data_IF_675948885299
#
_entry.id   IF_675948885299
#
_cell.length_a   1.000
_cell.length_b   1.000
_cell.length_c   1.000
_cell.angle_alpha   90.00
_cell.angle_beta   90.00
_cell.angle_gamma   90.00
#
_symmetry.space_group_name_H-M   'P 1'
#
loop_
_entity.id
_entity.type
_entity.pdbx_description
1 polymer ?
#
# COMPACT_ATOMS: atom_id res chain seq x y z
N UNK A 1 -41.20 3.34 -10.76
CA UNK A 1 -40.48 2.38 -10.50
C UNK A 1 -39.01 2.31 -10.23
N UNK A 2 -38.36 3.41 -9.69
CA UNK A 2 -37.51 3.06 -9.20
C UNK A 2 -36.37 3.33 -8.20
N UNK A 3 -37.29 3.28 -7.29
CA UNK A 3 -37.41 3.29 -5.87
C UNK A 3 -37.08 2.40 -4.98
N UNK A 4 -36.66 1.11 -5.73
CA UNK A 4 -36.50 -0.22 -4.88
C UNK A 4 -34.84 -0.35 -4.96
N UNK A 5 -34.42 -0.05 -6.11
CA UNK A 5 -32.89 -0.48 -6.58
C UNK A 5 -31.98 0.09 -5.64
N UNK A 6 -32.26 1.72 -5.30
CA UNK A 6 -31.47 2.65 -4.79
C UNK A 6 -31.63 2.73 -2.94
N UNK A 7 -32.66 1.68 -2.27
CA UNK A 7 -32.62 1.26 -1.11
C UNK A 7 -31.78 0.02 -0.75
N UNK A 8 -31.68 -1.19 -1.71
CA UNK A 8 -31.36 -2.45 -1.96
C UNK A 8 -29.45 -1.49 -1.91
N UNK A 9 -29.16 -0.52 -2.65
CA UNK A 9 -27.94 -0.71 -2.73
C UNK A 9 -26.99 0.03 -1.43
N UNK A 10 -28.16 1.40 -0.70
CA UNK A 10 -27.63 1.97 0.65
C UNK A 10 -27.64 0.84 1.55
N UNK A 11 -28.23 -0.03 1.26
CA UNK A 11 -28.05 -1.05 3.00
C UNK A 11 -27.42 -2.08 2.49
N UNK A 12 -26.80 -2.16 1.70
CA UNK A 12 -25.58 -2.93 1.04
C UNK A 12 -24.06 -2.14 1.37
N UNK A 13 -24.49 -0.82 1.26
CA UNK A 13 -23.31 0.30 1.68
C UNK A 13 -23.16 0.39 3.27
N UNK A 14 -24.10 0.69 3.59
CA UNK A 14 -24.31 0.74 5.30
C UNK A 14 -23.71 -0.49 5.85
N UNK A 15 -23.95 -1.43 5.23
CA UNK A 15 -23.36 -2.81 5.73
C UNK A 15 -22.26 -3.53 5.26
N UNK A 16 -21.85 -2.48 4.08
CA UNK A 16 -19.91 -2.79 4.02
C UNK A 16 -19.20 -1.94 5.10
N UNK A 17 -19.54 -0.88 5.62
CA UNK A 17 -19.09 0.35 6.30
C UNK A 17 -19.21 -0.30 7.75
N UNK A 18 -20.10 -1.15 8.44
CA UNK A 18 -20.24 -1.58 9.09
C UNK A 18 -19.16 -2.59 9.56
N UNK A 19 -19.41 -3.18 8.53
CA UNK A 19 -18.07 -4.55 9.05
C UNK A 19 -16.50 -3.79 8.94
N UNK A 20 -16.29 -2.49 7.57
CA UNK A 20 -14.96 -2.08 8.11
C UNK A 20 -14.80 -2.03 9.41
N UNK A 21 -15.69 -0.71 9.95
CA UNK A 21 -15.46 -0.40 11.35
C UNK A 21 -15.17 -1.73 12.46
N UNK A 22 -16.27 -2.90 12.43
CA UNK A 22 -15.78 -3.45 13.53
C UNK A 22 -14.48 -4.24 12.84
N UNK A 23 -13.89 -4.59 11.76
CA UNK A 23 -12.58 -5.65 11.32
C UNK A 23 -11.45 -4.48 12.00
N UNK A 24 -11.62 -2.87 11.07
CA UNK A 24 -10.79 -1.76 11.76
C UNK A 24 -10.14 -2.11 13.73
N UNK A 25 -11.80 -2.35 14.30
CA UNK A 25 -11.31 -2.07 16.03
C UNK A 25 -10.57 -3.65 16.25
N UNK A 26 -10.65 -4.29 15.32
CA UNK A 26 -9.93 -5.83 15.95
C UNK A 26 -8.52 -5.72 15.15
N UNK A 27 -8.32 -4.32 14.42
CA UNK A 27 -6.66 -4.38 13.96
C UNK A 27 -5.96 -3.69 14.96
N UNK A 28 -6.51 -2.52 15.64
CA UNK A 28 -6.25 -1.77 16.72
C UNK A 28 -5.36 -2.48 17.88
N UNK A 29 -5.63 -4.11 18.23
CA UNK A 29 -5.42 -4.82 19.27
C UNK A 29 -4.05 -5.56 18.58
N UNK A 30 -3.72 -5.56 17.24
CA UNK A 30 -2.60 -5.91 16.91
C UNK A 30 -1.45 -5.40 16.72
N UNK A 31 -0.27 -5.75 16.30
CA UNK A 31 1.33 -5.53 16.44
C UNK A 31 1.71 -5.26 15.10
N UNK A 32 1.48 -7.00 14.82
CA UNK A 32 1.88 -7.47 13.41
C UNK A 32 0.52 -7.40 12.34
N UNK A 33 0.56 -7.11 11.05
CA UNK A 33 -0.18 -7.14 10.00
C UNK A 33 -0.36 -7.67 8.91
N UNK A 34 -1.15 -9.15 8.54
CA UNK A 34 -1.33 -9.70 7.69
C UNK A 34 -1.74 -9.01 6.24
N UNK A 35 -1.63 -9.88 4.87
CA UNK A 35 -2.21 -9.36 3.70
C UNK A 35 -3.72 -8.69 4.05
N UNK A 36 -4.50 -9.43 4.51
CA UNK A 36 -5.79 -9.00 4.79
C UNK A 36 -6.28 -7.68 5.89
N UNK A 37 -5.19 -7.96 6.76
CA UNK A 37 -5.13 -6.22 7.53
C UNK A 37 -4.48 -4.88 7.03
N UNK A 38 -3.71 -5.55 6.04
CA UNK A 38 -3.14 -4.43 5.34
C UNK A 38 -3.93 -3.90 4.72
N UNK A 39 -5.15 -4.99 4.22
CA UNK A 39 -6.62 -4.45 2.71
C UNK A 39 -7.18 -3.88 3.29
N UNK A 40 -7.75 -4.12 4.78
CA UNK A 40 -8.52 -3.55 5.76
C UNK A 40 -8.19 -1.79 5.95
N UNK A 41 -6.91 -1.84 6.58
CA UNK A 41 -6.24 -0.73 6.83
C UNK A 41 -6.56 0.60 5.84
N UNK A 42 -5.94 0.34 4.29
CA UNK A 42 -6.43 0.68 3.24
C UNK A 42 -7.46 1.21 2.79
N UNK A 43 -9.00 0.70 2.90
CA UNK A 43 -9.97 0.53 2.74
C UNK A 43 -10.45 1.53 3.74
N UNK A 44 -10.00 1.44 4.91
CA UNK A 44 -10.44 2.51 6.06
C UNK A 44 -9.75 3.55 6.05
N UNK A 45 -8.37 4.08 5.61
CA UNK A 45 -7.93 5.32 5.46
C UNK A 45 -8.54 5.98 3.97
N UNK A 46 -8.90 4.88 3.13
CA UNK A 46 -9.61 5.48 2.01
C UNK A 46 -11.06 5.94 2.30
N UNK A 47 -11.40 5.12 3.00
CA UNK A 47 -12.69 5.94 3.34
C UNK A 47 -12.58 7.25 4.35
N UNK A 48 -11.91 7.29 4.90
CA UNK A 48 -11.51 8.22 6.01
C UNK A 48 -11.25 9.56 5.02
N UNK A 49 -10.56 9.39 4.09
CA UNK A 49 -10.01 10.67 3.11
C UNK A 49 -11.38 11.29 2.38
N UNK A 50 -12.18 10.17 2.11
CA UNK A 50 -13.64 10.22 0.93
C UNK A 50 -14.69 11.32 2.38
N UNK A 51 -14.09 10.90 3.00
CA UNK A 51 -15.06 11.78 4.20
C UNK A 51 -15.26 12.46 4.74
N UNK A 52 -13.70 12.92 4.73
CA UNK A 52 -12.57 14.38 6.07
C UNK A 52 -13.17 13.58 7.55
N UNK A 53 -13.39 12.62 7.78
CA UNK A 53 -13.49 11.95 8.95
C UNK A 53 -12.24 11.99 9.96
N UNK A 54 -11.96 13.05 10.66
CA UNK A 54 -11.01 12.70 11.68
C UNK A 54 -10.87 11.82 12.36
N UNK A 55 -9.88 10.48 11.91
CA UNK A 55 -9.42 9.80 13.28
C UNK A 55 -8.25 9.91 14.27
N UNK A 56 -8.80 10.21 15.43
CA UNK A 56 -8.03 10.39 16.67
C UNK A 56 -7.38 9.94 17.03
N UNK A 57 -6.34 9.87 17.70
CA UNK A 57 -4.85 9.32 18.40
C UNK A 57 -4.52 7.93 18.19
N UNK A 58 -5.73 7.19 17.54
CA UNK A 58 -5.40 5.96 17.18
C UNK A 58 -4.55 5.75 15.94
N UNK A 59 -4.32 6.85 14.95
CA UNK A 59 -3.65 6.50 13.81
C UNK A 59 -1.88 6.39 14.38
N UNK A 60 -1.39 7.06 15.49
CA UNK A 60 -0.13 6.85 15.60
C UNK A 60 0.55 5.13 16.28
N UNK A 61 -0.60 5.09 16.38
CA UNK A 61 -0.26 3.36 16.61
C UNK A 61 0.14 2.66 15.43
N UNK A 62 -1.05 2.83 14.88
CA UNK A 62 -1.07 1.73 13.83
C UNK A 62 0.38 2.51 12.60
N UNK A 63 0.41 3.37 12.53
CA UNK A 63 1.20 4.14 11.75
C UNK A 63 2.83 3.75 12.27
N UNK A 64 3.02 3.57 13.54
CA UNK A 64 4.34 2.80 14.44
C UNK A 64 4.36 1.31 14.22
N UNK A 65 3.12 0.71 14.28
CA UNK A 65 3.39 -0.96 13.61
C UNK A 65 3.39 -0.84 12.66
N UNK A 66 3.03 -0.53 11.11
CA UNK A 66 2.96 -0.51 10.32
C UNK A 66 4.70 -0.10 9.73
N UNK A 67 4.89 0.69 10.32
CA UNK A 67 6.68 0.72 10.19
C UNK A 67 7.71 -0.23 11.25
N UNK A 68 7.43 -0.52 12.05
CA UNK A 68 8.03 -1.69 12.66
C UNK A 68 8.04 -2.86 11.93
N UNK A 69 6.81 -3.19 11.02
CA UNK A 69 6.93 -4.18 10.82
C UNK A 69 8.17 -4.55 9.39
N UNK A 70 9.12 -4.93 9.83
CA UNK A 70 10.33 -5.11 8.40
C UNK A 70 9.84 -6.12 7.85
N UNK A 71 9.15 -6.14 6.99
CA UNK A 71 9.10 -7.36 6.39
C UNK A 71 8.60 -6.69 4.87
N UNK A 72 9.37 -5.81 4.42
CA UNK A 72 9.52 -4.73 3.05
C UNK A 72 9.96 -6.14 2.19
N UNK A 73 10.54 -7.30 2.25
CA UNK A 73 11.41 -8.10 1.45
C UNK A 73 10.53 -8.93 0.76
N UNK A 74 8.93 -8.98 0.75
CA UNK A 74 8.12 -9.79 0.49
C UNK A 74 7.32 -8.45 -0.63
N UNK A 75 7.74 -9.25 -2.15
CA UNK A 75 6.66 -8.14 -3.12
C UNK A 75 5.54 -8.13 -3.28
N UNK A 76 4.97 -8.72 -2.44
CA UNK A 76 3.32 -8.90 -2.51
C UNK A 76 2.99 -7.66 -1.01
N UNK A 77 3.62 -7.78 -0.27
CA UNK A 77 3.33 -6.90 0.53
C UNK A 77 3.63 -6.12 0.84
N UNK A 78 4.84 -5.76 0.05
CA UNK A 78 5.37 -4.45 -0.44
C UNK A 78 4.69 -3.15 -1.15
N UNK A 79 3.65 -3.85 -2.39
CA UNK A 79 2.72 -3.45 -2.84
C UNK A 79 1.57 -3.09 -2.14
N UNK A 80 0.80 -3.61 -1.09
CA UNK A 80 -0.46 -3.40 -0.23
C UNK A 80 0.59 -2.30 0.75
N UNK A 81 1.80 -2.51 1.53
CA UNK A 81 2.08 -1.37 2.77
C UNK A 81 2.19 -0.33 2.42
N UNK A 82 2.84 -0.25 0.56
CA UNK A 82 2.96 0.97 -0.26
C UNK A 82 1.05 1.98 -0.62
N UNK A 83 0.17 1.06 -0.80
CA UNK A 83 -0.81 1.57 -0.87
C UNK A 83 -1.62 1.86 0.56
N UNK A 84 -1.10 1.45 1.60
CA UNK A 84 -1.57 2.12 3.08
C UNK A 84 -0.96 3.27 2.97
N UNK A 85 0.38 3.34 3.40
CA UNK A 85 0.93 4.59 3.68
C UNK A 85 0.84 6.09 2.20
N UNK A 86 0.30 5.22 1.07
CA UNK A 86 0.14 6.59 -0.09
C UNK A 86 -1.49 7.06 1.16
N UNK A 87 -2.11 6.51 1.15
CA UNK A 87 -3.74 6.21 1.22
C UNK A 87 -3.77 7.51 2.97
N UNK A 88 -2.68 6.97 3.81
CA UNK A 88 -1.99 7.72 5.06
C UNK A 88 -1.55 9.13 4.63
N UNK A 89 -1.24 9.23 3.34
CA UNK A 89 -0.34 10.63 3.13
C UNK A 89 -1.74 11.30 1.95
N UNK A 90 -2.61 10.70 1.75
CA UNK A 90 -3.31 11.15 1.38
C UNK A 90 -4.45 11.68 2.37
N UNK A 91 -4.75 10.93 2.76
CA UNK A 91 -5.50 11.22 4.74
C UNK A 91 -5.23 12.77 5.53
N UNK A 92 -3.95 12.59 5.91
CA UNK A 92 -3.21 13.82 6.12
C UNK A 92 -3.30 15.16 5.69
N UNK A 93 -3.00 14.87 4.23
CA UNK A 93 -3.34 16.22 3.27
C UNK A 93 -4.99 16.69 3.35
N UNK A 94 -5.52 15.71 3.19
CA UNK A 94 -7.02 16.38 3.51
C UNK A 94 -8.15 16.69 4.81
N UNK A 95 -6.81 16.22 5.97
CA UNK A 95 -7.44 17.61 7.67
C UNK A 95 -6.62 18.11 7.81
N UNK A 96 -6.12 18.56 6.72
CA UNK A 96 -4.68 19.82 7.06
C UNK A 96 -3.83 19.32 8.36
N UNK A 97 -3.54 18.15 8.55
CA UNK A 97 -2.83 17.70 9.55
C UNK A 97 -1.14 17.72 9.28
N UNK A 98 -0.14 17.84 9.33
CA UNK A 98 1.49 17.89 8.67
C UNK A 98 2.49 17.59 9.57
N UNK A 99 2.26 17.52 11.22
CA UNK A 99 3.15 16.95 11.93
C UNK A 99 3.62 15.69 11.67
N UNK A 100 3.36 14.72 10.98
CA UNK A 100 3.90 13.49 10.96
C UNK A 100 4.01 13.42 9.16
N UNK A 101 3.86 14.80 8.15
CA UNK A 101 3.88 14.08 7.01
C UNK A 101 5.80 14.48 7.03
N UNK A 102 6.72 14.43 7.47
CA UNK A 102 8.07 14.41 6.94
C UNK A 102 8.74 12.70 7.43
N UNK A 103 7.93 11.91 8.33
CA UNK A 103 8.60 10.54 8.70
C UNK A 103 7.55 9.84 7.96
N UNK A 104 6.42 10.25 7.44
CA UNK A 104 5.50 9.54 6.08
C UNK A 104 6.47 9.30 4.81
N UNK A 105 7.16 10.50 4.20
CA UNK A 105 7.74 10.85 2.98
C UNK A 105 8.69 9.81 3.41
N UNK A 106 9.68 10.07 4.73
CA UNK A 106 10.76 8.84 4.59
C UNK A 106 10.13 7.81 4.58
N UNK A 107 9.41 7.28 5.06
CA UNK A 107 8.75 6.18 4.68
C UNK A 107 8.23 5.41 3.18
N UNK A 108 7.89 6.27 2.88
CA UNK A 108 7.39 6.04 1.26
C UNK A 108 8.55 5.89 0.52
N UNK A 109 10.05 7.06 1.06
CA UNK A 109 11.36 6.62 0.08
C UNK A 109 11.78 5.39 0.27
N UNK A 110 11.64 4.91 1.68
CA UNK A 110 12.87 3.92 1.81
C UNK A 110 11.56 2.48 1.20
N UNK A 111 10.36 2.29 1.02
CA UNK A 111 9.79 1.75 0.02
C UNK A 111 10.07 1.98 -1.07
N UNK A 112 10.25 2.74 -1.85
CA UNK A 112 10.41 3.10 -3.11
C UNK A 112 11.56 2.58 -3.40
N UNK A 113 12.76 2.83 -2.49
CA UNK A 113 14.20 2.16 -2.95
C UNK A 113 13.93 0.84 -2.87
N UNK A 114 13.71 0.10 -1.84
CA UNK A 114 13.53 -1.15 -1.64
C UNK A 114 12.99 -1.61 -2.96
N UNK A 115 11.57 -1.58 -3.88
CA UNK A 115 10.91 -1.65 -4.79
C UNK A 115 11.94 -1.74 -6.10
N UNK A 116 12.67 -0.43 -5.81
CA UNK A 116 13.72 -0.29 -7.15
C UNK A 116 14.89 -1.45 -6.66
N UNK A 117 15.28 -1.77 -5.82
CA UNK A 117 16.47 -2.86 -5.29
C UNK A 117 15.69 -4.63 -5.87
N UNK A 118 14.74 -4.52 -5.66
CA UNK A 118 13.85 -6.13 -6.59
C UNK A 118 13.77 -5.90 -7.93
N UNK A 119 13.67 -4.85 -8.42
CA UNK A 119 13.59 -4.67 -10.04
C UNK A 119 14.52 -4.65 -10.61
N UNK A 120 15.68 -4.51 -9.82
CA UNK A 120 16.95 -4.15 -10.44
C UNK A 120 17.47 -5.67 -10.11
N UNK A 121 17.19 -6.52 -8.83
CA UNK A 121 17.44 -8.00 -9.08
C UNK A 121 16.52 -8.90 -9.88
N UNK A 122 15.44 -8.43 -10.43
CA UNK A 122 14.66 -9.37 -11.58
C UNK A 122 15.21 -8.48 -13.25
N UNK A 123 15.92 -7.77 -13.24
CA UNK A 123 16.36 -7.38 -14.55
C UNK A 123 18.14 -8.14 -14.51
N UNK A 124 18.66 -8.29 -13.50
CA UNK A 124 19.49 -9.30 -13.63
C UNK A 124 19.67 -10.42 -13.12
N UNK A 125 18.51 -11.19 -13.11
CA UNK A 125 18.04 -12.66 -12.93
C UNK A 125 17.83 -13.14 -14.85
N UNK A 126 16.86 -12.00 -15.32
CA UNK A 126 16.58 -11.89 -16.37
C UNK A 126 17.97 -12.49 -17.37
N UNK A 127 18.80 -11.19 -17.30
CA UNK A 127 20.03 -11.26 -17.84
C UNK A 127 21.01 -12.45 -17.78
N UNK A 128 21.15 -12.86 -16.70
CA UNK A 128 21.90 -14.38 -16.28
C UNK A 128 21.46 -15.35 -16.81
N UNK A 129 19.87 -15.26 -17.11
CA UNK A 129 18.92 -16.52 -17.79
C UNK A 129 19.49 -16.28 -19.37
N UNK A 130 19.52 -15.65 -19.57
CA UNK A 130 19.41 -15.19 -20.98
C UNK A 130 21.07 -15.96 -21.40
N UNK A 131 21.79 -15.49 -20.49
CA UNK A 131 23.44 -15.58 -21.21
C UNK A 131 23.64 -17.40 -21.12
N UNK A 132 23.17 -17.90 -19.91
CA UNK A 132 22.93 -19.01 -19.66
C UNK A 132 22.75 -19.76 -21.00
N UNK A 133 21.30 -19.53 -21.28
CA UNK A 133 20.79 -19.83 -22.26
C UNK A 133 20.96 -19.85 -24.01
N UNK A 134 22.39 -19.15 -23.42
CA UNK A 134 22.86 -18.14 -25.04
C UNK A 134 21.95 -16.77 -26.12
N UNK A 135 20.82 -16.80 -25.51
CA UNK A 135 19.96 -16.22 -26.28
C UNK A 135 20.52 -14.69 -26.22
N UNK A 136 21.43 -13.98 -26.95
CA UNK A 136 21.61 -12.72 -26.99
C UNK A 136 20.54 -11.37 -27.15
N UNK A 137 19.80 -11.78 -28.23
CA UNK A 137 18.66 -10.92 -28.71
C UNK A 137 17.68 -10.67 -27.79
N UNK A 138 17.76 -11.24 -26.68
CA UNK A 138 16.65 -11.59 -25.09
C UNK A 138 17.22 -10.78 -24.40
N UNK A 139 18.91 -10.99 -23.93
CA UNK A 139 19.83 -10.54 -22.88
C UNK A 139 19.36 -8.69 -23.19
N UNK A 140 19.99 -8.57 -25.02
CA UNK A 140 20.16 -7.24 -25.09
C UNK A 140 18.86 -6.36 -24.89
N UNK A 141 17.70 -6.61 -25.06
CA UNK A 141 16.32 -6.33 -24.99
C UNK A 141 16.12 -6.08 -23.30
N UNK A 142 16.32 -6.80 -22.41
CA UNK A 142 16.50 -6.67 -20.97
C UNK A 142 17.33 -5.61 -20.55
N UNK A 143 18.72 -5.47 -21.17
CA UNK A 143 19.20 -4.10 -20.85
C UNK A 143 18.88 -3.02 -21.35
N UNK A 144 18.83 -3.06 -22.68
CA UNK A 144 17.61 -1.48 -23.01
C UNK A 144 16.05 -0.94 -22.08
N UNK A 145 15.50 -2.08 -21.71
CA UNK A 145 14.62 -2.03 -20.94
C UNK A 145 14.94 -1.70 -19.62
N UNK A 146 16.15 -1.71 -19.26
CA UNK A 146 16.84 -1.70 -17.71
C UNK A 146 16.92 -0.83 -17.32
N UNK A 147 18.08 0.26 -18.64
CA UNK A 147 18.32 1.25 -18.96
C UNK A 147 17.55 2.46 -19.26
N UNK A 148 15.99 2.43 -19.67
CA UNK A 148 15.33 3.12 -19.83
C UNK A 148 14.43 3.38 -18.56
N UNK A 149 14.35 2.42 -17.58
CA UNK A 149 13.40 2.18 -15.94
C UNK A 149 14.72 3.07 -15.53
N UNK A 150 15.80 2.75 -15.21
CA UNK A 150 16.63 3.50 -14.44
C UNK A 150 18.20 4.06 -15.36
N UNK A 151 17.59 5.55 -15.26
CA UNK A 151 18.23 6.47 -16.20
C UNK A 151 19.87 7.17 -15.12
#
# INVERSE_FOLDING_TARGET
METYTSGCLNVKLEFGEGLIEEYFEQLLLKTNYDTNDLLILHLYFLKCTLNAKAIDNVFENIYANILEQNNFSDANNIHLIQRVIVSIVLYHFNIEYYDLMPQTLSAVREIIDEIQDFALDYYNKAINGAELLNDKSFRDRVIEEKNKDFP
#
